data_IF_922663826103
#
_entry.id   IF_922663826103
#
_cell.length_a   1.000
_cell.length_b   1.000
_cell.length_c   1.000
_cell.angle_alpha   90.00
_cell.angle_beta   90.00
_cell.angle_gamma   90.00
#
_symmetry.space_group_name_H-M   'P 1'
#
loop_
_entity.id
_entity.type
_entity.pdbx_description
1 polymer ?
#
# COMPACT_ATOMS: atom_id res chain seq x y z
N UNK A 1 10.59 4.95 -10.93
CA UNK A 1 10.91 5.48 -9.33
C UNK A 1 10.21 4.75 -8.16
N UNK A 2 10.49 4.10 -7.48
CA UNK A 2 9.57 3.33 -6.52
C UNK A 2 9.32 5.09 -5.38
N UNK A 3 8.27 4.84 -5.19
CA UNK A 3 7.45 6.26 -4.04
C UNK A 3 7.15 5.67 -2.90
N UNK A 4 7.07 6.39 -1.72
CA UNK A 4 7.23 6.46 -0.81
C UNK A 4 6.34 4.85 0.15
N UNK A 5 7.01 4.47 0.44
CA UNK A 5 6.64 3.22 1.50
C UNK A 5 5.88 3.28 2.24
N UNK A 6 4.53 2.82 2.11
CA UNK A 6 3.36 3.07 3.30
C UNK A 6 2.97 2.16 4.97
N UNK A 7 3.79 0.65 3.79
CA UNK A 7 3.50 -0.19 5.02
C UNK A 7 4.52 -1.66 4.51
N UNK A 8 4.89 -2.33 5.65
CA UNK A 8 5.86 -3.70 5.23
C UNK A 8 5.09 -4.58 6.65
N UNK A 9 5.15 -5.84 5.89
CA UNK A 9 5.69 -7.12 6.50
C UNK A 9 6.21 -8.22 6.02
N UNK A 10 7.19 -9.08 6.78
CA UNK A 10 7.34 -10.07 6.26
C UNK A 10 6.78 -10.92 7.05
N UNK A 11 6.68 -11.87 5.84
CA UNK A 11 6.10 -13.18 5.80
C UNK A 11 6.57 -14.48 5.38
N UNK A 12 6.88 -15.69 5.86
CA UNK A 12 7.21 -16.78 5.23
C UNK A 12 8.64 -16.76 4.32
N UNK A 13 9.70 -15.76 4.45
CA UNK A 13 10.50 -15.20 3.23
C UNK A 13 10.00 -14.58 2.33
N UNK A 14 8.87 -13.65 2.06
CA UNK A 14 8.52 -12.93 1.21
C UNK A 14 8.48 -11.67 2.16
N UNK A 15 8.44 -10.60 1.21
CA UNK A 15 7.97 -8.65 1.80
C UNK A 15 6.39 -8.81 1.29
N UNK A 16 5.58 -8.86 1.82
CA UNK A 16 4.64 -7.55 1.26
C UNK A 16 5.03 -6.16 1.74
N UNK A 17 4.63 -5.61 0.76
CA UNK A 17 5.03 -4.09 0.48
C UNK A 17 3.64 -3.30 -0.11
N UNK A 18 2.85 -2.12 0.76
CA UNK A 18 2.52 -1.05 0.26
C UNK A 18 3.30 0.21 -0.32
N UNK A 19 2.82 0.21 -1.38
CA UNK A 19 3.73 1.75 -1.60
C UNK A 19 3.15 2.66 -2.71
N UNK A 20 3.38 3.71 -2.61
CA UNK A 20 2.85 4.37 -4.00
C UNK A 20 3.99 4.45 -4.98
N UNK A 21 3.25 4.39 -6.14
CA UNK A 21 4.38 3.72 -7.34
C UNK A 21 3.74 4.75 -8.55
N UNK A 22 4.67 5.43 -9.31
CA UNK A 22 4.35 6.23 -10.33
C UNK A 22 4.55 5.46 -11.70
N UNK A 23 3.39 5.34 -12.49
CA UNK A 23 3.81 4.72 -13.88
C UNK A 23 2.58 5.38 -15.23
N UNK A 24 3.57 6.26 -16.39
CA UNK A 24 3.45 7.30 -17.37
C UNK A 24 2.65 8.40 -16.72
N UNK A 25 3.04 9.01 -15.42
CA UNK A 25 2.38 10.00 -15.10
C UNK A 25 1.20 9.73 -14.40
N UNK A 26 1.13 8.67 -13.61
CA UNK A 26 -0.24 8.62 -12.92
C UNK A 26 0.51 7.63 -11.71
N UNK A 27 0.32 8.18 -10.50
CA UNK A 27 0.48 7.44 -9.31
C UNK A 27 -1.03 6.51 -9.18
N UNK A 28 0.03 5.35 -8.40
CA UNK A 28 -1.07 4.12 -7.88
C UNK A 28 -0.49 3.26 -6.21
N UNK A 29 -1.49 3.56 -5.60
CA UNK A 29 -1.24 2.56 -4.43
C UNK A 29 -1.20 0.94 -4.94
N UNK A 30 0.26 0.39 -4.86
CA UNK A 30 0.73 -0.35 -4.96
C UNK A 30 1.31 -1.58 -3.87
N UNK A 31 -0.51 -3.03 -3.54
CA UNK A 31 0.43 -3.61 -2.77
C UNK A 31 0.80 -4.63 -2.99
N UNK A 32 1.96 -5.29 -3.15
CA UNK A 32 2.58 -6.65 -3.91
C UNK A 32 3.13 -7.44 -2.84
N UNK A 33 3.53 -8.67 -3.16
CA UNK A 33 4.29 -9.25 -2.34
C UNK A 33 5.62 -9.56 -3.32
N UNK A 34 6.47 -9.58 -2.90
CA UNK A 34 8.19 -9.24 -3.23
C UNK A 34 8.65 -10.34 -2.82
N UNK A 35 9.54 -11.04 -3.35
CA UNK A 35 11.15 -12.23 -3.21
C UNK A 35 12.09 -11.48 -3.16
N UNK A 36 12.74 -12.00 -2.56
CA UNK A 36 14.26 -11.50 -1.75
C UNK A 36 15.03 -12.48 -3.50
N UNK A 37 16.05 -12.01 -4.18
CA UNK A 37 16.92 -12.25 -5.21
C UNK A 37 18.24 -11.54 -4.76
N UNK A 38 19.34 -12.06 -5.45
CA UNK A 38 20.51 -11.66 -5.14
C UNK A 38 21.12 -10.46 -5.06
N UNK A 39 20.28 -9.57 -6.22
CA UNK A 39 20.14 -8.15 -6.36
C UNK A 39 19.28 -7.26 -5.17
N UNK A 40 18.38 -8.14 -4.06
CA UNK A 40 17.58 -7.31 -3.08
C UNK A 40 16.26 -7.75 -3.76
N UNK A 41 15.75 -7.29 -3.09
CA UNK A 41 13.90 -7.33 -3.44
C UNK A 41 13.36 -7.13 -4.83
N UNK A 42 12.37 -8.35 -5.21
CA UNK A 42 12.05 -8.12 -6.76
C UNK A 42 10.66 -8.27 -6.52
N UNK A 43 9.69 -7.89 -7.57
CA UNK A 43 7.97 -7.76 -7.01
C UNK A 43 7.45 -9.29 -7.90
N UNK A 44 6.70 -9.61 -7.20
CA UNK A 44 5.58 -11.24 -7.87
C UNK A 44 5.00 -10.67 -9.10
N UNK A 45 4.03 -11.22 -9.37
CA UNK A 45 2.80 -10.96 -10.05
C UNK A 45 1.44 -11.05 -8.70
N UNK A 46 1.63 -11.55 -7.94
CA UNK A 46 0.72 -11.71 -6.51
C UNK A 46 0.85 -10.35 -6.11
N UNK A 47 -0.80 -9.58 -5.88
CA UNK A 47 -0.77 -8.70 -5.83
C UNK A 47 -1.48 -7.59 -6.22
N UNK A 48 -1.77 -6.39 -6.41
CA UNK A 48 -3.01 -5.43 -6.80
C UNK A 48 -2.13 -4.15 -6.18
N UNK A 49 -3.28 -3.44 -7.62
CA UNK A 49 -3.00 -1.88 -7.53
C UNK A 49 -4.05 -1.20 -7.79
N UNK A 50 -4.23 0.01 -6.63
CA UNK A 50 -5.55 0.88 -6.25
C UNK A 50 -5.29 2.49 -6.41
N UNK A 51 -6.11 3.27 -6.98
CA UNK A 51 -5.70 4.54 -7.10
C UNK A 51 -5.49 5.18 -5.45
N UNK A 52 -4.45 5.66 -5.50
CA UNK A 52 -4.51 6.79 -4.75
C UNK A 52 -4.71 7.42 -3.44
N UNK A 53 -5.87 7.64 -3.86
CA UNK A 53 -7.47 8.19 -3.35
C UNK A 53 -8.01 7.33 -2.04
N UNK A 54 -7.34 6.21 -2.54
CA UNK A 54 -8.64 4.80 -1.95
C UNK A 54 -7.62 4.77 -0.76
N UNK A 55 -6.40 5.23 -0.50
CA UNK A 55 -5.66 5.24 1.13
C UNK A 55 -6.20 6.14 2.06
N UNK A 56 -6.76 7.46 1.57
CA UNK A 56 -7.82 7.85 2.57
C UNK A 56 -8.71 6.93 3.51
N UNK A 57 -9.68 6.49 2.87
CA UNK A 57 -10.50 5.08 3.07
C UNK A 57 -10.29 4.52 3.63
N UNK A 58 -8.48 3.74 3.21
CA UNK A 58 -8.14 2.60 4.25
C UNK A 58 -7.81 2.75 5.37
N UNK A 59 -7.15 4.04 5.54
CA UNK A 59 -6.43 4.54 6.69
C UNK A 59 -8.42 4.81 7.73
N UNK A 60 -9.19 5.42 7.06
CA UNK A 60 -10.34 5.55 8.11
C UNK A 60 -10.84 4.65 8.63
N UNK A 61 -10.74 2.86 7.66
CA UNK A 61 -11.23 1.93 8.55
C UNK A 61 -10.40 1.57 9.39
N UNK A 62 -9.10 1.21 8.88
CA UNK A 62 -8.46 1.04 10.03
C UNK A 62 -7.94 1.94 11.67
N UNK A 63 -8.58 2.88 11.53
CA UNK A 63 -8.31 3.76 12.60
C UNK A 63 -9.57 3.13 13.36
N UNK A 64 -10.67 3.58 12.72
CA UNK A 64 -11.97 2.70 13.25
C UNK A 64 -11.54 1.22 13.61
N UNK A 65 -11.63 0.72 13.17
CA UNK A 65 -10.78 -1.01 13.73
C UNK A 65 -10.20 -0.70 14.90
N UNK A 66 -9.51 0.03 15.48
CA UNK A 66 -8.28 0.65 16.35
C UNK A 66 -9.07 1.01 16.92
N UNK A 67 -10.37 1.57 17.34
CA UNK A 67 -11.45 2.62 17.96
C UNK A 67 -10.80 3.61 18.31
N UNK A 68 -9.95 4.64 17.16
CA UNK A 68 -9.02 5.81 17.25
C UNK A 68 -10.00 6.81 16.51
N UNK A 69 -10.66 7.60 16.73
CA UNK A 69 -11.00 8.78 16.26
C UNK A 69 -10.75 9.07 14.95
N UNK A 70 -11.62 9.24 14.06
CA UNK A 70 -11.55 9.43 12.72
C UNK A 70 -12.07 11.00 12.30
N UNK A 71 -10.82 11.44 11.50
CA UNK A 71 -10.63 12.72 11.17
C UNK A 71 -12.20 13.24 10.04
N UNK A 72 -12.71 14.28 10.09
CA UNK A 72 -13.75 14.60 8.88
C UNK A 72 -12.71 14.78 7.56
N UNK A 73 -13.17 14.43 6.89
CA UNK A 73 -12.62 14.39 5.75
C UNK A 73 -12.16 13.11 5.04
N UNK A 74 -11.67 12.02 5.76
CA UNK A 74 -11.13 10.98 5.92
C UNK A 74 -12.78 9.93 5.72
N UNK A 75 -13.30 10.13 5.72
CA UNK A 75 -14.93 9.41 6.21
C UNK A 75 -15.53 9.56 4.46
N UNK A 76 -15.28 8.44 3.79
CA UNK A 76 -15.57 8.05 2.38
C UNK A 76 -15.52 9.03 1.17
N UNK A 77 -15.16 8.73 0.09
CA UNK A 77 -15.55 9.30 -1.34
C UNK A 77 -16.74 8.67 -1.28
N UNK A 78 -17.44 9.61 -1.98
CA UNK A 78 -19.15 9.53 -1.99
C UNK A 78 -19.04 8.27 -3.14
#
# INVERSE_FOLDING_TARGET
MSGPVIFEHSHRGHLWRLEVASFKGRDFANWRKWYASPDGWKPTREGFTMPPERLGELTAVLMAYHNLPVPDGLETGS
#
